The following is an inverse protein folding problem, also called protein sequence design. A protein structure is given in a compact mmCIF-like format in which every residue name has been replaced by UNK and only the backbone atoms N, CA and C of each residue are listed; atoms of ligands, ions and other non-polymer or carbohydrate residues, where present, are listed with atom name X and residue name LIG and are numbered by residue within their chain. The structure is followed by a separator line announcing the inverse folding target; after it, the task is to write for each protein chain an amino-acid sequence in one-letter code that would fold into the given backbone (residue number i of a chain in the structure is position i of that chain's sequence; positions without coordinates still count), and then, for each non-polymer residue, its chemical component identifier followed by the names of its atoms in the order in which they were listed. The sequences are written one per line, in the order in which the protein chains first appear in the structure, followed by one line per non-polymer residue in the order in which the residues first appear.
data_IF_013228937868
#
_entry.id   IF_013228937868
#
_cell.length_a   1.000
_cell.length_b   1.000
_cell.length_c   1.000
_cell.angle_alpha   90.00
_cell.angle_beta   90.00
_cell.angle_gamma   90.00
#
_symmetry.space_group_name_H-M   'P 1'
#
loop_
_entity.id
_entity.type
_entity.pdbx_description
1 polymer ?
#
# COMPACT_ATOMS: atom_id res chain seq x y z
N UNK A 1 -60.13 -3.87 -47.67
CA UNK A 1 -60.54 -2.65 -47.84
C UNK A 1 -60.41 -2.09 -46.90
N UNK A 2 -58.95 -1.60 -46.18
CA UNK A 2 -58.50 -0.06 -46.60
C UNK A 2 -59.25 0.96 -46.39
N UNK A 3 -58.43 1.75 -45.93
CA UNK A 3 -58.81 3.41 -45.18
C UNK A 3 -59.20 3.16 -43.24
N UNK A 4 -59.06 3.93 -42.57
CA UNK A 4 -58.12 5.00 -42.72
C UNK A 4 -57.42 5.20 -41.81
N UNK A 5 -55.80 5.54 -41.86
CA UNK A 5 -54.60 6.76 -40.94
C UNK A 5 -54.74 8.01 -41.32
N UNK A 6 -55.28 8.77 -40.20
CA UNK A 6 -54.41 9.84 -40.07
C UNK A 6 -55.10 11.06 -38.96
N UNK A 7 -53.87 12.06 -38.19
CA UNK A 7 -54.72 13.27 -37.84
C UNK A 7 -55.32 13.33 -36.46
N UNK A 8 -54.45 13.94 -35.53
CA UNK A 8 -53.57 15.13 -35.30
C UNK A 8 -52.45 14.90 -34.41
N UNK A 9 -51.36 15.47 -34.46
CA UNK A 9 -49.98 15.80 -33.41
C UNK A 9 -50.75 17.83 -33.23
N UNK A 10 -50.15 17.86 -32.31
CA UNK A 10 -49.59 19.15 -31.94
C UNK A 10 -50.35 19.29 -30.52
N UNK A 11 -49.22 19.07 -29.22
CA UNK A 11 -48.67 20.49 -28.79
C UNK A 11 -47.38 19.77 -27.81
N UNK A 12 -46.13 20.82 -28.44
CA UNK A 12 -45.23 20.82 -27.99
C UNK A 12 -45.00 21.54 -26.56
N UNK A 13 -44.52 21.65 -25.62
CA UNK A 13 -44.05 22.89 -24.87
C UNK A 13 -42.64 21.74 -23.96
N UNK A 14 -41.54 22.10 -24.30
CA UNK A 14 -41.04 23.20 -24.47
C UNK A 14 -40.68 23.64 -22.88
N UNK A 15 -39.96 22.57 -21.68
CA UNK A 15 -39.89 23.32 -20.23
C UNK A 15 -38.13 22.64 -20.46
N UNK A 16 -37.60 23.56 -20.26
CA UNK A 16 -36.29 23.70 -20.04
C UNK A 16 -36.14 23.59 -18.56
N UNK A 17 -35.13 22.71 -17.76
CA UNK A 17 -35.21 22.49 -16.27
C UNK A 17 -33.59 22.71 -16.48
N UNK A 18 -32.59 23.43 -16.25
CA UNK A 18 -31.38 23.49 -15.59
C UNK A 18 -30.86 21.81 -14.79
N UNK A 19 -30.01 21.57 -15.29
CA UNK A 19 -28.61 21.22 -14.15
C UNK A 19 -28.38 21.12 -12.75
N UNK A 20 -28.46 20.00 -12.63
CA UNK A 20 -27.90 19.84 -10.74
C UNK A 20 -27.58 18.25 -11.04
N UNK A 21 -26.52 17.65 -11.17
CA UNK A 21 -25.77 17.06 -10.70
C UNK A 21 -25.36 16.85 -9.58
N UNK A 22 -25.98 16.29 -8.95
CA UNK A 22 -25.32 15.70 -7.15
C UNK A 22 -24.59 14.78 -6.93
N UNK A 23 -23.36 14.50 -6.98
CA UNK A 23 -22.41 13.64 -6.75
C UNK A 23 -22.51 13.66 -4.90
N UNK A 24 -23.08 12.42 -4.36
CA UNK A 24 -22.42 12.19 -3.20
C UNK A 24 -22.26 10.71 -3.33
N UNK A 25 -20.64 10.45 -2.66
CA UNK A 25 -20.96 9.33 -1.22
C UNK A 25 -19.07 9.42 -1.31
N UNK A 26 -18.76 10.78 -0.75
CA UNK A 26 -17.26 10.13 -0.06
C UNK A 26 -17.65 10.76 1.62
N UNK A 27 -17.36 9.38 2.73
CA UNK A 27 -17.61 9.70 3.73
C UNK A 27 -16.21 10.63 4.62
N UNK A 28 -16.24 11.86 4.18
CA UNK A 28 -15.52 12.81 5.49
C UNK A 28 -16.21 13.58 5.25
N UNK A 29 -17.00 14.65 6.18
CA UNK A 29 -17.65 15.88 6.36
C UNK A 29 -16.08 16.38 7.33
N UNK A 30 -16.32 18.20 6.40
CA UNK A 30 -15.18 18.73 6.99
C UNK A 30 -15.43 19.50 8.29
N UNK A 31 -14.65 19.81 9.11
CA UNK A 31 -14.76 20.32 10.68
C UNK A 31 -15.53 21.77 10.57
N UNK A 32 -16.66 21.73 11.71
CA UNK A 32 -17.18 23.05 12.06
C UNK A 32 -16.82 23.63 13.30
N UNK A 33 -15.71 24.77 13.31
CA UNK A 33 -15.62 25.45 14.34
C UNK A 33 -16.58 25.61 15.03
N UNK A 34 -17.34 25.14 16.06
CA UNK A 34 -17.84 25.65 17.55
C UNK A 34 -17.11 25.75 18.81
N UNK A 35 -16.71 27.16 18.27
CA UNK A 35 -16.26 27.64 20.33
C UNK A 35 -17.97 27.69 21.51
N UNK A 36 -17.38 27.15 22.61
CA UNK A 36 -18.26 26.57 23.63
C UNK A 36 -17.03 27.30 25.07
N UNK A 37 -17.87 27.29 25.99
CA UNK A 37 -17.10 28.58 27.28
C UNK A 37 -16.55 27.22 28.03
N UNK A 38 -15.45 28.06 28.72
CA UNK A 38 -14.84 27.98 30.00
C UNK A 38 -15.52 27.62 31.03
N UNK A 39 -15.61 25.92 31.90
CA UNK A 39 -16.20 26.61 33.55
C UNK A 39 -14.83 25.83 34.19
N UNK A 40 -14.69 26.70 35.20
CA UNK A 40 -13.63 26.20 36.67
C UNK A 40 -14.31 25.18 37.26
N UNK A 41 -13.51 24.23 37.36
CA UNK A 41 -13.72 23.25 39.06
C UNK A 41 -12.36 23.23 39.66
N UNK A 42 -12.03 23.59 40.40
CA UNK A 42 -10.94 23.26 41.35
C UNK A 42 -10.93 21.83 41.92
N UNK A 43 -9.89 21.37 42.18
CA UNK A 43 -8.93 20.54 43.61
C UNK A 43 -7.88 19.45 42.91
N UNK A 44 -7.44 20.10 44.36
CA UNK A 44 -6.36 19.07 44.74
C UNK A 44 -5.06 19.06 44.23
N UNK A 45 -3.85 19.33 44.82
CA UNK A 45 -2.34 19.27 44.42
C UNK A 45 -1.57 17.70 44.69
N UNK A 46 -1.31 17.35 43.71
CA UNK A 46 -0.07 15.99 44.16
C UNK A 46 0.91 16.26 42.92
N UNK A 47 2.28 16.29 43.08
CA UNK A 47 3.15 16.83 42.12
C UNK A 47 3.76 15.46 41.88
N UNK A 48 4.44 15.03 40.65
CA UNK A 48 5.51 14.44 39.57
C UNK A 48 6.89 15.34 39.68
N UNK A 49 7.76 14.56 39.74
CA UNK A 49 8.78 15.47 39.51
C UNK A 49 9.67 15.08 38.53
N UNK A 50 10.03 16.53 37.46
CA UNK A 50 9.72 16.62 36.34
C UNK A 50 12.16 16.70 36.22
N UNK A 51 12.48 15.69 35.69
CA UNK A 51 13.58 15.84 34.85
C UNK A 51 14.12 16.88 34.06
N UNK A 52 14.64 18.28 34.21
CA UNK A 52 15.15 19.23 34.03
C UNK A 52 16.38 19.23 33.03
N UNK A 53 15.97 19.54 31.44
CA UNK A 53 17.41 19.57 30.60
C UNK A 53 18.18 20.66 31.37
N UNK A 54 19.69 20.63 31.86
CA UNK A 54 20.25 22.18 31.46
C UNK A 54 20.67 22.94 30.56
N UNK A 55 20.05 23.31 30.02
CA UNK A 55 20.23 24.99 29.02
C UNK A 55 18.94 25.27 28.85
N UNK A 56 18.59 26.64 29.62
CA UNK A 56 18.20 27.72 29.30
C UNK A 56 18.17 28.39 31.21
N UNK A 57 19.09 29.28 30.91
CA UNK A 57 18.90 30.86 31.92
C UNK A 57 19.68 31.77 31.49
N UNK A 58 18.78 32.41 30.42
CA UNK A 58 19.33 33.91 30.26
C UNK A 58 18.11 34.78 29.37
N UNK A 59 17.11 35.45 30.06
CA UNK A 59 16.41 36.68 29.16
C UNK A 59 16.89 38.16 29.27
N UNK A 60 17.00 38.17 28.15
CA UNK A 60 16.89 39.44 27.22
C UNK A 60 17.87 40.61 28.14
N UNK A 61 18.53 41.41 27.47
CA UNK A 61 19.08 42.44 26.95
C UNK A 61 19.10 43.11 25.36
N UNK A 62 18.63 44.19 25.59
CA UNK A 62 18.52 44.54 24.01
C UNK A 62 19.60 44.18 22.93
N UNK A 63 19.41 43.93 21.48
CA UNK A 63 20.24 43.84 20.54
C UNK A 63 20.50 45.35 19.90
N UNK A 64 22.37 45.94 19.82
CA UNK A 64 22.78 46.82 19.36
C UNK A 64 23.54 46.01 17.87
N UNK A 65 23.05 47.27 17.23
CA UNK A 65 23.24 47.09 15.70
C UNK A 65 24.80 47.66 15.26
N UNK A 66 25.73 47.06 14.71
CA UNK A 66 26.70 47.28 14.14
C UNK A 66 26.69 46.62 12.33
N UNK A 67 26.52 47.78 11.86
CA UNK A 67 26.94 47.83 9.89
C UNK A 67 28.53 47.31 9.68
N UNK A 68 28.69 46.63 8.62
CA UNK A 68 29.89 46.54 8.51
C UNK A 68 30.04 47.21 7.06
N UNK A 69 31.48 48.00 6.73
CA UNK A 69 31.28 48.80 5.88
C UNK A 69 31.97 48.35 4.54
N UNK A 70 31.16 48.74 3.11
CA UNK A 70 32.08 48.48 2.43
C UNK A 70 33.55 49.29 1.80
N UNK A 71 33.87 48.48 1.46
CA UNK A 71 35.45 48.96 1.08
C UNK A 71 35.75 48.18 -0.18
N UNK A 72 35.84 48.63 -1.96
CA UNK A 72 35.88 48.30 -3.52
C UNK A 72 37.50 48.61 -3.52
N UNK A 73 37.85 47.32 -4.01
CA UNK A 73 39.20 47.23 -4.96
C UNK A 73 39.46 46.08 -5.71
N UNK A 74 39.69 45.67 -6.83
CA UNK A 74 39.35 45.69 -8.53
C UNK A 74 39.54 44.43 -8.65
N UNK A 75 39.02 43.89 -9.91
CA UNK A 75 38.76 42.90 -10.44
C UNK A 75 39.96 43.10 -11.94
N UNK A 76 40.88 42.26 -11.93
CA UNK A 76 42.04 42.18 -12.81
C UNK A 76 41.65 40.72 -13.82
N UNK A 77 41.27 41.08 -15.26
CA UNK A 77 41.05 39.85 -15.97
C UNK A 77 42.17 39.36 -17.11
N UNK A 78 42.38 38.01 -16.20
CA UNK A 78 43.42 37.48 -17.70
C UNK A 78 42.68 35.77 -17.78
N UNK A 79 42.60 35.48 -19.07
CA UNK A 79 42.20 34.03 -19.01
C UNK A 79 42.90 32.52 -18.81
N UNK A 80 42.40 31.38 -18.34
CA UNK A 80 42.80 30.17 -17.94
C UNK A 80 42.08 29.69 -18.93
N UNK A 81 42.22 28.82 -20.37
CA UNK A 81 41.51 27.70 -20.82
C UNK A 81 42.25 26.89 -20.89
N UNK A 82 41.63 25.38 -20.14
CA UNK A 82 41.33 24.22 -20.41
C UNK A 82 40.80 23.43 -19.45
N UNK A 83 40.25 22.49 -20.02
CA UNK A 83 39.40 21.19 -19.77
C UNK A 83 39.46 20.51 -18.79
N UNK A 84 38.96 20.22 -17.95
CA UNK A 84 38.90 18.67 -17.43
C UNK A 84 37.19 18.97 -17.03
N UNK A 85 36.23 17.44 -18.15
CA UNK A 85 35.78 16.53 -18.16
C UNK A 85 35.53 15.72 -16.79
N UNK A 86 35.18 15.98 -15.62
CA UNK A 86 34.93 15.19 -14.14
C UNK A 86 33.73 14.58 -14.81
N UNK A 87 33.93 13.58 -15.29
CA UNK A 87 32.93 12.29 -15.92
C UNK A 87 31.65 11.91 -14.59
N UNK A 88 30.33 12.21 -14.76
CA UNK A 88 29.55 11.47 -14.00
C UNK A 88 29.89 9.98 -14.40
N UNK A 89 30.80 9.44 -14.96
CA UNK A 89 31.18 7.66 -14.88
C UNK A 89 32.18 6.99 -13.75
N UNK A 90 31.63 6.98 -12.63
CA UNK A 90 32.09 6.04 -12.13
C UNK A 90 30.59 5.38 -11.07
N UNK A 91 29.65 5.44 -10.98
CA UNK A 91 28.64 4.82 -9.83
C UNK A 91 28.35 3.66 -10.78
N UNK A 92 28.78 3.52 -11.71
CA UNK A 92 28.41 2.67 -12.08
C UNK A 92 29.21 0.69 -11.99
N UNK A 93 29.77 0.36 -10.93
CA UNK A 93 29.82 -0.81 -10.71
C UNK A 93 30.21 -1.41 -8.90
N UNK A 94 29.21 -1.04 -8.49
CA UNK A 94 29.11 -1.53 -7.30
C UNK A 94 27.47 -2.29 -6.77
N UNK A 95 26.90 -2.87 -7.49
CA UNK A 95 25.32 -3.28 -7.75
C UNK A 95 25.75 -4.74 -7.08
N UNK A 96 26.88 -5.31 -7.44
CA UNK A 96 27.05 -7.11 -7.12
C UNK A 96 27.35 -7.55 -5.85
N UNK A 97 27.15 -6.30 -4.50
CA UNK A 97 27.54 -7.18 -3.39
C UNK A 97 26.12 -7.68 -2.75
N UNK A 98 24.75 -6.87 -3.40
CA UNK A 98 24.04 -7.58 -2.44
C UNK A 98 23.44 -9.04 -3.03
N UNK A 99 23.14 -9.86 -1.76
CA UNK A 99 22.67 -11.37 -2.21
C UNK A 99 20.92 -10.63 -2.99
N UNK A 100 21.00 -11.48 -4.39
CA UNK A 100 19.77 -11.56 -5.57
C UNK A 100 19.54 -12.91 -5.72
N UNK A 101 18.20 -12.73 -6.12
CA UNK A 101 17.70 -14.22 -6.35
C UNK A 101 18.09 -14.89 -7.70
N UNK A 102 18.37 -15.50 -8.11
CA UNK A 102 18.60 -16.41 -9.57
C UNK A 102 17.40 -17.14 -9.98
N UNK A 103 16.67 -16.57 -11.35
CA UNK A 103 15.94 -17.02 -11.91
C UNK A 103 15.73 -18.12 -12.70
N UNK A 104 16.08 -19.70 -12.57
CA UNK A 104 16.84 -20.24 -13.25
C UNK A 104 15.62 -21.07 -13.55
N UNK A 105 14.30 -21.72 -13.65
CA UNK A 105 13.35 -22.39 -13.47
C UNK A 105 12.76 -22.02 -14.66
N UNK A 106 11.60 -23.15 -15.13
CA UNK A 106 11.08 -22.47 -16.48
C UNK A 106 10.01 -21.76 -16.87
N UNK A 107 9.20 -21.39 -15.44
CA UNK A 107 8.59 -20.62 -15.34
C UNK A 107 8.81 -19.45 -14.22
N UNK A 108 8.63 -18.22 -14.47
CA UNK A 108 8.88 -17.00 -13.50
C UNK A 108 8.44 -17.36 -11.86
N UNK A 109 6.77 -17.49 -12.04
CA UNK A 109 6.16 -18.34 -10.75
C UNK A 109 4.76 -17.95 -10.58
N UNK A 110 4.55 -18.97 -9.82
CA UNK A 110 2.70 -19.00 -9.62
C UNK A 110 2.17 -18.23 -9.08
N UNK A 111 1.23 -17.49 -9.16
CA UNK A 111 0.58 -16.32 -8.38
C UNK A 111 -1.00 -16.92 -8.62
N UNK A 112 -1.17 -17.01 -6.89
CA UNK A 112 -2.51 -16.80 -6.23
C UNK A 112 -3.03 -15.71 -6.27
N UNK A 113 -4.02 -15.06 -7.18
CA UNK A 113 -4.93 -14.43 -7.24
C UNK A 113 -6.23 -14.19 -6.48
N UNK A 114 -6.79 -13.58 -4.97
CA UNK A 114 -7.96 -14.11 -4.75
C UNK A 114 -8.84 -12.50 -4.84
N UNK A 115 -9.59 -12.06 -4.91
CA UNK A 115 -10.55 -11.07 -5.46
C UNK A 115 -11.78 -11.34 -4.84
N UNK A 116 -12.27 -10.39 -3.53
CA UNK A 116 -13.32 -10.24 -2.86
C UNK A 116 -14.30 -9.01 -3.46
N UNK A 117 -15.20 -9.75 -4.15
CA UNK A 117 -16.08 -8.31 -4.91
C UNK A 117 -17.42 -8.03 -4.15
N UNK A 118 -18.03 -9.69 -4.37
CA UNK A 118 -20.03 -9.52 -3.83
C UNK A 118 -19.98 -9.91 -2.25
N UNK A 119 -19.67 -9.32 -1.60
CA UNK A 119 -20.31 -9.11 0.01
C UNK A 119 -21.67 -9.18 0.43
N UNK A 120 -21.93 -10.45 1.63
CA UNK A 120 -23.23 -10.27 1.98
C UNK A 120 -24.84 -9.29 1.85
N UNK A 121 -23.04 -8.34 2.72
CA UNK A 121 -24.00 -6.73 2.45
C UNK A 121 -23.35 -6.20 1.01
N UNK A 122 -24.50 -5.75 0.87
CA UNK A 122 -24.48 -5.31 -1.31
C UNK A 122 -23.60 -3.81 -0.70
N UNK A 123 -24.20 -2.87 0.07
CA UNK A 123 -23.38 -1.81 0.08
C UNK A 123 -21.89 -2.20 0.08
N UNK A 124 -21.23 -3.27 0.87
CA UNK A 124 -19.77 -3.39 1.09
C UNK A 124 -19.65 -3.89 -0.51
N UNK A 125 -20.02 -3.74 -2.04
CA UNK A 125 -19.53 -4.44 -3.22
C UNK A 125 -18.22 -3.78 -3.46
N UNK A 126 -17.36 -3.95 -3.53
CA UNK A 126 -16.12 -3.43 -4.44
C UNK A 126 -16.42 -2.82 -5.69
N UNK A 127 -16.97 -2.22 -6.07
CA UNK A 127 -16.62 -1.91 -7.63
C UNK A 127 -15.55 -1.26 -8.15
N UNK A 128 -15.59 -1.92 -9.16
CA UNK A 128 -14.29 -1.60 -9.98
C UNK A 128 -13.04 -2.78 -9.47
N UNK A 129 -13.36 -3.75 -8.55
CA UNK A 129 -12.00 -4.40 -8.14
C UNK A 129 -12.26 -5.33 -9.45
N UNK A 130 -12.85 -5.70 -10.40
CA UNK A 130 -12.52 -6.87 -11.52
C UNK A 130 -11.59 -6.69 -12.36
N UNK A 131 -11.99 -5.36 -12.31
CA UNK A 131 -10.71 -4.40 -13.40
C UNK A 131 -8.91 -4.53 -13.00
N UNK A 132 -9.11 -4.43 -11.34
CA UNK A 132 -7.63 -5.01 -10.81
C UNK A 132 -7.02 -6.18 -10.85
N UNK A 133 -8.13 -7.29 -10.59
CA UNK A 133 -7.24 -8.67 -11.22
C UNK A 133 -7.65 -8.91 -12.22
N UNK A 134 -8.09 -8.39 -13.31
CA UNK A 134 -7.85 -8.36 -14.98
C UNK A 134 -6.73 -7.90 -15.14
N UNK A 135 -6.43 -6.68 -14.81
CA UNK A 135 -5.11 -6.18 -15.48
C UNK A 135 -3.70 -6.50 -14.58
N UNK A 136 -3.76 -7.15 -13.33
CA UNK A 136 -3.05 -7.77 -12.53
C UNK A 136 -2.80 -9.19 -13.47
N UNK A 137 -3.67 -9.79 -13.74
CA UNK A 137 -3.37 -11.15 -14.03
C UNK A 137 -2.73 -11.36 -15.83
N UNK A 138 -3.36 -10.27 -16.03
CA UNK A 138 -2.77 -9.65 -17.71
C UNK A 138 -0.93 -9.53 -17.70
N UNK A 139 -0.81 -8.91 -16.35
CA UNK A 139 0.56 -8.01 -16.10
C UNK A 139 1.19 -9.61 -15.94
N UNK A 140 1.13 -10.35 -15.09
CA UNK A 140 1.51 -11.40 -14.22
C UNK A 140 2.06 -12.35 -15.52
N UNK A 141 0.56 -12.56 -16.24
CA UNK A 141 1.02 -13.01 -17.65
C UNK A 141 2.13 -13.41 -18.39
N UNK A 142 1.92 -11.76 -18.55
CA UNK A 142 2.80 -11.42 -19.68
C UNK A 142 4.28 -11.77 -19.13
N UNK A 143 4.76 -11.45 -17.53
CA UNK A 143 5.96 -11.96 -16.93
C UNK A 143 6.35 -13.59 -17.03
N UNK A 144 5.47 -14.05 -17.14
CA UNK A 144 5.45 -15.77 -17.25
C UNK A 144 5.05 -15.89 -15.87
N UNK A 145 4.10 -15.37 -15.13
CA UNK A 145 3.69 -16.44 -13.97
C UNK A 145 2.56 -17.58 -14.86
N UNK A 146 2.44 -18.23 -13.96
CA UNK A 146 1.17 -19.45 -13.95
C UNK A 146 0.17 -18.38 -12.87
N UNK A 147 -1.13 -17.94 -13.30
CA UNK A 147 -1.84 -17.38 -12.49
C UNK A 147 -3.30 -18.01 -12.02
N UNK A 148 -3.44 -18.72 -10.50
CA UNK A 148 -5.12 -18.90 -10.39
C UNK A 148 -5.66 -17.75 -9.86
N UNK A 149 -6.29 -17.78 -10.65
CA UNK A 149 -7.88 -16.68 -10.12
C UNK A 149 -8.55 -17.01 -9.46
N UNK A 150 -9.53 -16.49 -8.42
CA UNK A 150 -10.31 -16.76 -7.75
C UNK A 150 -10.76 -15.50 -6.92
N UNK A 151 -12.45 -15.51 -7.39
CA UNK A 151 -13.39 -14.56 -6.77
C UNK A 151 -14.43 -15.07 -5.59
N UNK A 152 -14.48 -13.98 -4.71
CA UNK A 152 -16.04 -14.36 -4.05
C UNK A 152 -15.55 -15.35 -2.95
N UNK A 153 -14.41 -15.63 -2.82
CA UNK A 153 -14.12 -16.50 -1.37
C UNK A 153 -14.61 -16.01 0.19
N UNK A 154 -15.11 -16.87 0.77
CA UNK A 154 -15.39 -16.88 2.27
C UNK A 154 -14.38 -17.02 2.64
N UNK A 155 -14.63 -16.49 4.30
CA UNK A 155 -13.07 -16.75 5.03
C UNK A 155 -12.51 -17.63 4.89
N UNK A 156 -13.02 -19.23 5.41
CA UNK A 156 -12.43 -20.07 5.55
C UNK A 156 -12.25 -21.12 4.09
N UNK A 157 -12.67 -20.23 3.03
CA UNK A 157 -12.35 -20.88 1.38
C UNK A 157 -11.09 -20.05 1.36
N UNK A 158 -11.09 -18.77 1.40
CA UNK A 158 -9.98 -18.36 1.11
C UNK A 158 -8.46 -18.85 2.01
N UNK A 159 -8.53 -19.12 3.03
CA UNK A 159 -7.78 -19.51 3.81
C UNK A 159 -7.40 -20.67 3.60
N UNK A 160 -8.17 -22.24 3.43
CA UNK A 160 -8.18 -23.40 2.67
C UNK A 160 -7.38 -23.36 1.38
N UNK A 161 -8.10 -21.79 0.56
CA UNK A 161 -6.97 -21.95 -0.97
C UNK A 161 -5.69 -21.92 -0.34
N UNK A 162 -5.43 -20.48 0.25
CA UNK A 162 -3.97 -20.68 0.43
C UNK A 162 -2.68 -21.63 0.72
N UNK A 163 -3.47 -22.39 1.37
CA UNK A 163 -2.76 -23.67 2.60
C UNK A 163 -2.57 -24.70 1.27
N UNK A 164 -3.70 -24.51 0.08
CA UNK A 164 -3.72 -25.83 -0.94
C UNK A 164 -2.42 -25.09 -1.86
N UNK A 165 -2.33 -23.83 -2.22
CA UNK A 165 -1.53 -22.82 -3.00
C UNK A 165 0.27 -23.29 -2.39
N UNK A 166 0.45 -23.02 -0.64
CA UNK A 166 1.22 -23.06 -0.37
C UNK A 166 1.86 -24.30 -0.78
N UNK A 167 1.42 -25.75 -0.60
CA UNK A 167 1.54 -27.25 -0.87
C UNK A 167 1.76 -27.64 -2.43
N UNK A 168 1.65 -26.68 -2.87
CA UNK A 168 2.25 -26.81 -4.36
C UNK A 168 3.09 -26.97 -4.81
N UNK A 169 3.57 -27.94 -5.94
CA UNK A 169 4.74 -27.84 -6.32
C UNK A 169 5.38 -26.80 -7.15
N UNK A 170 6.70 -26.26 -6.57
CA UNK A 170 7.28 -25.24 -7.26
C UNK A 170 8.13 -25.45 -8.12
N UNK A 171 8.84 -26.49 -8.25
CA UNK A 171 10.39 -26.87 -8.80
C UNK A 171 10.34 -26.38 -9.89
N UNK A 172 9.11 -25.64 -10.56
CA UNK A 172 9.27 -25.40 -12.52
C UNK A 172 9.64 -23.79 -11.87
N UNK A 173 8.86 -23.53 -10.97
CA UNK A 173 8.85 -21.84 -10.76
C UNK A 173 9.33 -21.18 -9.55
N UNK A 174 9.78 -20.37 -10.08
CA UNK A 174 11.21 -19.27 -9.13
C UNK A 174 10.38 -18.67 -8.20
N UNK A 175 9.27 -18.09 -7.78
CA UNK A 175 8.65 -16.73 -7.13
C UNK A 175 6.81 -17.72 -6.92
N UNK A 176 6.57 -17.69 -5.40
CA UNK A 176 5.77 -17.74 -5.22
C UNK A 176 5.23 -15.93 -5.06
N UNK A 177 4.01 -16.27 -5.17
CA UNK A 177 3.31 -14.33 -5.48
C UNK A 177 1.57 -15.01 -5.28
N UNK A 178 1.08 -14.26 -3.87
CA UNK A 178 0.17 -13.90 -2.88
C UNK A 178 -0.28 -12.95 -3.14
N UNK A 179 -1.62 -12.42 -3.65
CA UNK A 179 -2.24 -11.15 -4.11
C UNK A 179 -3.79 -11.54 -3.50
N UNK A 180 -4.39 -10.83 -2.55
CA UNK A 180 -5.21 -10.87 -1.82
C UNK A 180 -6.03 -9.40 -1.98
N UNK A 181 -6.90 -9.05 -2.42
CA UNK A 181 -7.83 -7.75 -2.96
C UNK A 181 -9.27 -8.39 -2.03
N UNK A 182 -9.43 -7.39 -0.91
CA UNK A 182 -10.20 -7.81 -0.21
C UNK A 182 -11.02 -6.05 0.58
N UNK A 183 -12.17 -6.09 1.63
CA UNK A 183 -12.12 -5.37 2.54
C UNK A 183 -10.78 -5.99 3.88
N UNK A 184 -11.09 -5.33 4.56
CA UNK A 184 -9.92 -5.47 5.77
C UNK A 184 -10.23 -4.52 6.87
N UNK A 185 -9.66 -4.67 8.20
CA UNK A 185 -9.92 -3.88 9.76
C UNK A 185 -8.75 -4.40 10.31
N UNK A 186 -8.57 -3.73 11.56
CA UNK A 186 -7.40 -3.74 12.49
C UNK A 186 -8.39 -4.25 13.76
N UNK A 187 -9.46 -5.34 13.68
CA UNK A 187 -9.63 -5.37 14.56
C UNK A 187 -10.14 -7.03 15.11
N UNK A 188 -10.02 -7.17 16.31
CA UNK A 188 -9.57 -9.00 16.79
C UNK A 188 -10.82 -8.71 17.98
N UNK A 189 -11.50 -9.99 16.98
CA UNK A 189 -12.61 -10.38 18.35
C UNK A 189 -12.21 -11.88 19.31
N UNK A 190 -12.23 -11.27 20.48
CA UNK A 190 -11.78 -12.53 21.29
C UNK A 190 -13.24 -12.60 22.41
N UNK A 191 -13.72 -13.85 22.67
CA UNK A 191 -15.15 -13.83 22.63
C UNK A 191 -15.81 -12.69 22.51
N UNK A 192 -16.29 -12.29 23.34
CA UNK A 192 -17.60 -10.97 23.37
C UNK A 192 -17.07 -9.45 23.10
N UNK A 193 -15.83 -9.64 23.05
CA UNK A 193 -15.11 -8.05 22.90
C UNK A 193 -14.28 -8.15 21.84
N UNK A 194 -14.42 -6.59 21.19
CA UNK A 194 -13.64 -6.35 19.75
C UNK A 194 -12.62 -5.32 20.12
N UNK A 195 -11.76 -5.95 19.79
CA UNK A 195 -10.31 -4.56 19.97
C UNK A 195 -10.07 -4.45 18.91
N UNK A 196 -9.51 -2.75 18.71
CA UNK A 196 -8.46 -2.79 17.48
C UNK A 196 -7.34 -2.90 18.28
N UNK A 197 -6.42 -3.83 17.27
CA UNK A 197 -5.23 -3.98 17.64
C UNK A 197 -4.11 -3.27 17.21
N UNK A 198 -3.27 -2.42 17.48
CA UNK A 198 -2.34 -1.37 17.40
C UNK A 198 -0.57 -2.30 16.51
N UNK A 199 0.11 -1.88 16.07
CA UNK A 199 1.06 -2.22 15.44
C UNK A 199 1.12 -3.18 14.38
N UNK A 200 0.16 -2.64 13.57
CA UNK A 200 -0.08 -3.04 11.96
C UNK A 200 -1.00 -4.43 12.14
N UNK A 201 -1.63 -5.22 12.83
CA UNK A 201 -2.41 -6.28 12.55
C UNK A 201 -3.30 -5.93 11.55
N UNK A 202 -3.82 -6.69 10.90
CA UNK A 202 -4.67 -6.49 9.78
C UNK A 202 -5.72 -7.73 9.21
N UNK A 203 -6.74 -7.67 9.53
CA UNK A 203 -7.48 -8.66 8.88
C UNK A 203 -7.73 -8.28 7.46
N UNK A 204 -8.25 -9.42 7.12
CA UNK A 204 -8.77 -9.83 5.61
C UNK A 204 -10.49 -10.24 5.53
N UNK A 205 -11.40 -9.73 5.40
CA UNK A 205 -12.43 -9.91 5.25
C UNK A 205 -12.81 -11.44 3.91
N UNK A 206 -13.00 -12.64 4.18
CA UNK A 206 -14.17 -13.09 3.47
C UNK A 206 -15.62 -12.89 2.98
N UNK A 207 -16.13 -12.79 1.53
CA UNK A 207 -17.66 -12.22 1.23
C UNK A 207 -18.28 -12.81 2.52
N UNK A 208 -18.47 -13.67 3.30
CA UNK A 208 -19.40 -14.29 4.07
C UNK A 208 -19.30 -13.69 5.63
N UNK A 209 -18.18 -12.79 5.77
CA UNK A 209 -17.84 -11.42 6.62
C UNK A 209 -16.79 -12.15 7.71
N UNK A 210 -16.67 -13.65 7.49
CA UNK A 210 -15.41 -14.24 8.51
C UNK A 210 -14.15 -13.77 8.16
N UNK A 211 -13.47 -13.27 8.80
CA UNK A 211 -11.99 -12.74 8.69
C UNK A 211 -10.96 -13.24 8.54
N UNK A 212 -9.69 -12.89 8.67
CA UNK A 212 -8.83 -13.65 8.32
C UNK A 212 -7.37 -13.13 8.77
N UNK A 213 -6.55 -12.91 9.89
CA UNK A 213 -5.30 -12.32 9.68
C UNK A 213 -4.66 -12.59 8.61
N UNK A 214 -3.99 -11.44 8.31
CA UNK A 214 -2.84 -11.53 7.65
C UNK A 214 -1.43 -12.69 7.85
N UNK A 215 -1.51 -12.50 9.14
CA UNK A 215 -0.21 -13.09 9.46
C UNK A 215 -0.80 -14.84 9.52
N UNK A 216 -1.89 -15.51 9.57
CA UNK A 216 -2.29 -16.75 9.52
C UNK A 216 -1.99 -16.84 7.87
N UNK A 217 -1.98 -16.48 7.47
CA UNK A 217 -1.94 -15.87 5.16
C UNK A 217 -0.58 -16.80 5.71
N UNK A 218 0.14 -15.65 5.63
CA UNK A 218 1.67 -15.49 5.36
C UNK A 218 2.60 -16.93 6.38
N UNK A 219 1.80 -17.38 7.31
CA UNK A 219 2.00 -18.65 8.25
C UNK A 219 1.99 -19.64 7.47
N UNK A 220 1.20 -19.66 6.35
CA UNK A 220 1.03 -20.93 5.28
C UNK A 220 2.16 -21.28 4.76
N UNK A 221 3.15 -20.23 4.52
CA UNK A 221 4.13 -20.27 4.03
C UNK A 221 5.66 -20.29 4.61
N UNK A 222 5.89 -20.26 5.81
CA UNK A 222 6.77 -20.84 6.99
C UNK A 222 7.56 -22.44 6.14
N UNK A 223 8.54 -22.63 6.36
CA UNK A 223 9.74 -23.87 6.40
C UNK A 223 8.91 -25.43 6.34
N UNK A 224 7.88 -25.29 7.53
CA UNK A 224 7.28 -26.20 8.16
C UNK A 224 5.51 -26.30 7.04
N UNK A 225 5.61 -25.44 6.82
CA UNK A 225 3.98 -25.50 6.70
C UNK A 225 3.71 -25.13 5.25
N UNK A 226 4.74 -25.17 4.50
CA UNK A 226 4.70 -24.83 3.23
C UNK A 226 5.66 -26.51 2.03
N UNK A 227 5.21 -26.54 0.59
CA UNK A 227 5.87 -27.52 0.31
C UNK A 227 7.77 -27.05 0.59
N UNK A 228 8.18 -28.25 0.00
CA UNK A 228 10.14 -28.08 0.74
C UNK A 228 10.77 -27.22 -0.97
N UNK A 229 9.87 -27.22 -2.00
CA UNK A 229 10.04 -26.48 -3.26
C UNK A 229 9.97 -25.23 -3.09
N UNK A 230 9.53 -24.82 -2.10
CA UNK A 230 9.74 -23.31 -1.68
C UNK A 230 11.50 -22.60 -0.73
N UNK A 231 11.95 -23.63 -0.21
CA UNK A 231 12.70 -23.25 0.28
C UNK A 231 13.64 -22.53 -0.38
N UNK A 232 14.57 -20.96 -0.34
CA UNK A 232 15.20 -20.15 -0.49
C UNK A 232 14.44 -19.70 -1.83
N UNK A 233 13.37 -19.46 -1.94
CA UNK A 233 12.96 -19.11 -2.95
C UNK A 233 11.90 -17.94 -2.26
N UNK A 234 11.71 -16.65 -3.23
CA UNK A 234 10.88 -15.41 -2.80
C UNK A 234 9.68 -15.64 -2.26
N UNK A 235 8.56 -15.44 -1.77
CA UNK A 235 7.91 -15.67 -1.22
C UNK A 235 6.88 -14.25 -0.70
N UNK A 236 6.32 -13.65 -1.97
CA UNK A 236 5.99 -12.22 -2.03
C UNK A 236 4.31 -12.60 -1.43
N UNK A 237 3.68 -11.27 -0.74
CA UNK A 237 2.35 -10.81 -0.80
C UNK A 237 1.77 -9.66 -1.01
N UNK A 238 0.40 -9.45 -1.60
CA UNK A 238 0.30 -8.17 -1.83
C UNK A 238 -1.32 -8.18 -1.31
N UNK A 239 -1.30 -7.00 -0.55
CA UNK A 239 -2.53 -6.90 0.15
C UNK A 239 -3.05 -5.78 0.31
N UNK A 240 -4.21 -5.92 -0.62
CA UNK A 240 -5.02 -4.74 -1.09
C UNK A 240 -6.06 -4.55 -0.50
N UNK A 241 -6.26 -3.65 0.85
CA UNK A 241 -6.95 -3.98 1.56
C UNK A 241 -6.58 -2.91 2.86
N UNK A 242 -8.54 -2.11 3.41
CA UNK A 242 -7.87 -0.91 4.19
C UNK A 242 -7.44 -1.82 5.39
N UNK A 243 -6.66 -0.61 6.38
CA UNK A 243 -5.89 -1.14 7.96
C UNK A 243 -6.77 -0.70 9.17
N UNK A 244 -8.23 -0.16 8.97
CA UNK A 244 -8.58 0.49 10.30
C UNK A 244 -8.85 1.74 9.50
N UNK A 245 -10.15 2.49 10.89
CA UNK A 245 -9.82 4.26 10.53
C UNK A 245 -9.58 4.89 11.72
N UNK A 246 -8.58 6.44 11.35
CA UNK A 246 -8.10 6.76 12.47
C UNK A 246 -8.54 6.34 13.86
N UNK A 247 -7.32 6.95 14.21
CA UNK A 247 -6.62 7.85 16.17
C UNK A 247 -6.66 6.35 16.89
N UNK A 248 -5.27 6.11 16.96
CA UNK A 248 -4.78 5.58 18.44
C UNK A 248 -3.18 5.67 18.58
N UNK A 249 -3.20 6.99 19.13
CA UNK A 249 -1.29 7.13 19.48
C UNK A 249 -0.50 5.64 19.72
N UNK A 250 0.66 5.90 19.27
CA UNK A 250 1.68 4.71 19.26
C UNK A 250 2.30 5.31 20.75
N UNK A 251 2.27 4.34 21.55
CA UNK A 251 3.25 3.93 22.61
C UNK A 251 3.63 2.42 22.61
N UNK A 252 4.93 1.96 22.53
CA UNK A 252 5.22 0.42 22.42
C UNK A 252 6.27 0.98 23.02
N UNK A 253 6.84 0.03 24.53
CA UNK A 253 8.23 -0.28 25.06
C UNK A 253 7.77 -1.70 24.58
N UNK A 254 9.72 -2.30 23.92
CA UNK A 254 9.56 -3.22 23.22
C UNK A 254 9.15 -4.64 24.46
N UNK A 255 8.78 -5.66 23.63
CA UNK A 255 8.56 -6.84 24.61
C UNK A 255 9.38 -7.84 23.95
N UNK A 256 10.39 -8.50 25.02
CA UNK A 256 11.28 -9.44 24.09
C UNK A 256 10.47 -10.42 23.31
N UNK A 257 11.51 -10.50 21.95
CA UNK A 257 11.49 -11.16 20.92
C UNK A 257 11.90 -12.64 21.32
N UNK A 258 11.14 -13.52 21.13
CA UNK A 258 11.27 -15.14 21.90
C UNK A 258 11.82 -15.63 20.20
N UNK A 259 12.93 -16.32 20.26
CA UNK A 259 13.33 -16.79 19.13
C UNK A 259 12.98 -17.91 17.69
N UNK A 260 12.47 -16.77 17.14
CA UNK A 260 11.76 -18.04 16.18
C UNK A 260 12.27 -17.48 14.73
N UNK A 261 13.33 -16.48 14.92
CA UNK A 261 13.93 -15.55 13.54
C UNK A 261 14.47 -16.32 11.98
N UNK A 262 13.98 -17.88 11.98
CA UNK A 262 13.95 -18.72 10.55
C UNK A 262 13.06 -19.05 10.07
N UNK A 263 11.89 -18.78 10.79
CA UNK A 263 10.87 -19.63 10.53
C UNK A 263 9.70 -19.16 9.06
N UNK A 264 10.52 -17.66 8.86
CA UNK A 264 9.90 -16.53 7.75
C UNK A 264 11.25 -16.09 7.09
N UNK A 265 11.78 -16.93 6.13
CA UNK A 265 12.49 -16.71 5.38
C UNK A 265 12.21 -15.98 4.10
N UNK A 266 13.03 -15.13 3.36
CA UNK A 266 12.48 -15.14 1.90
C UNK A 266 10.81 -14.51 2.08
N UNK A 267 10.46 -13.96 2.73
CA UNK A 267 9.49 -13.33 2.65
C UNK A 267 9.32 -11.82 2.05
N UNK A 268 8.22 -11.12 1.11
CA UNK A 268 8.04 -10.02 1.35
C UNK A 268 6.37 -10.01 1.38
N UNK A 269 5.58 -8.61 2.53
CA UNK A 269 4.57 -8.55 2.43
C UNK A 269 4.28 -7.08 1.91
N UNK A 270 3.79 -6.59 0.99
CA UNK A 270 3.51 -5.36 0.95
C UNK A 270 1.70 -5.28 1.27
N UNK A 271 1.33 -3.95 1.55
CA UNK A 271 0.17 -3.33 1.85
C UNK A 271 -0.59 -2.34 0.91
N UNK A 272 -1.83 -1.88 0.44
CA UNK A 272 -1.53 -0.83 0.06
C UNK A 272 -1.77 0.45 0.74
N UNK A 273 -1.84 0.58 1.90
CA UNK A 273 -2.05 1.54 2.96
C UNK A 273 -1.51 1.29 4.10
N UNK A 274 -1.18 2.54 4.80
CA UNK A 274 -0.49 1.94 6.25
C UNK A 274 -1.42 1.45 7.55
N UNK A 275 -1.06 1.05 8.51
CA UNK A 275 -1.90 0.83 9.69
C UNK A 275 -2.87 1.64 9.93
N UNK A 276 -4.17 1.59 9.94
CA UNK A 276 -5.20 2.68 10.52
C UNK A 276 -5.78 3.30 9.60
N UNK A 277 -5.61 3.32 7.97
CA UNK A 277 -5.62 4.33 7.23
C UNK A 277 -6.71 3.16 6.22
N UNK A 278 -7.15 4.17 4.84
CA UNK A 278 -8.22 3.49 4.00
C UNK A 278 -6.96 3.48 2.83
N UNK A 279 -7.89 2.59 1.73
CA UNK A 279 -7.62 2.39 0.71
C UNK A 279 -8.14 3.00 -0.31
N UNK A 280 -8.20 3.82 -1.42
CA UNK A 280 -9.02 4.33 -1.94
C UNK A 280 -9.12 3.55 -3.44
N UNK A 281 -10.13 3.64 -3.87
CA UNK A 281 -10.86 3.34 -5.04
C UNK A 281 -11.65 4.07 -6.10
N UNK A 282 -11.23 3.88 -7.83
CA UNK A 282 -12.39 4.64 -8.00
C UNK A 282 -13.02 3.38 -9.15
N UNK A 283 -14.70 3.16 -9.33
CA UNK A 283 -15.38 2.29 -9.23
C UNK A 283 -15.31 1.53 -10.70
N UNK A 284 -14.70 2.46 -12.01
CA UNK A 284 -14.41 2.13 -13.02
C UNK A 284 -13.05 1.56 -13.26
N UNK A 285 -11.83 2.64 -12.90
CA UNK A 285 -10.71 1.79 -13.07
C UNK A 285 -10.19 1.34 -12.24
N UNK A 286 -10.57 0.97 -11.27
CA UNK A 286 -10.00 -0.27 -10.14
C UNK A 286 -9.36 0.83 -8.62
N UNK A 287 -8.49 0.22 -8.27
CA UNK A 287 -8.12 0.79 -7.01
C UNK A 287 -6.64 1.63 -7.43
N UNK A 288 -6.34 2.38 -6.75
CA UNK A 288 -5.35 3.49 -7.18
C UNK A 288 -3.79 2.87 -7.12
N UNK A 289 -3.56 1.72 -5.63
CA UNK A 289 -2.54 1.02 -5.62
C UNK A 289 -2.28 -0.26 -6.55
N UNK A 290 -3.37 -0.65 -7.14
CA UNK A 290 -2.86 -1.86 -7.97
C UNK A 290 -2.85 -1.64 -9.30
N UNK A 291 -3.47 -0.82 -9.74
CA UNK A 291 -3.60 0.04 -11.16
C UNK A 291 -1.58 0.73 -11.51
N UNK A 292 -1.33 1.51 -10.57
CA UNK A 292 0.13 1.94 -10.48
C UNK A 292 0.87 1.03 -9.95
N UNK A 293 0.58 0.08 -9.25
CA UNK A 293 1.56 -1.86 -9.46
C UNK A 293 1.37 -1.98 -10.38
N UNK A 294 0.52 -2.40 -11.60
CA UNK A 294 0.56 -2.82 -13.08
C UNK A 294 1.35 -2.03 -13.58
N UNK A 295 0.98 -0.63 -13.63
CA UNK A 295 1.28 0.19 -14.14
C UNK A 295 3.36 0.60 -14.25
N UNK A 296 3.82 0.24 -12.92
CA UNK A 296 4.95 0.12 -12.66
C UNK A 296 5.77 -0.87 -13.18
N UNK A 297 5.00 -1.89 -12.77
CA UNK A 297 5.73 -3.05 -13.16
C UNK A 297 5.76 -3.20 -14.31
N UNK A 298 5.02 -3.24 -15.48
CA UNK A 298 5.23 -3.00 -16.97
C UNK A 298 5.98 -2.41 -17.34
N UNK A 299 6.52 -1.15 -17.14
CA UNK A 299 7.90 0.08 -17.03
C UNK A 299 9.01 -0.21 -16.61
N UNK A 300 9.05 -1.05 -15.44
CA UNK A 300 10.37 -1.29 -14.95
C UNK A 300 10.51 -2.52 -14.20
N UNK A 301 9.77 -3.85 -14.15
CA UNK A 301 10.50 -4.77 -14.08
C UNK A 301 11.89 -5.34 -14.82
N UNK A 302 12.40 -5.01 -15.86
CA UNK A 302 13.85 -5.12 -16.03
C UNK A 302 14.76 -4.32 -15.50
N UNK A 303 14.44 -2.79 -14.54
CA UNK A 303 15.53 -1.91 -14.40
C UNK A 303 15.32 -2.37 -13.25
N UNK A 304 14.60 -2.79 -11.76
CA UNK A 304 14.16 -2.19 -11.17
C UNK A 304 13.80 -3.70 -9.95
N UNK A 305 14.24 -4.40 -8.79
CA UNK A 305 14.07 -5.28 -8.02
C UNK A 305 12.47 -4.60 -7.77
N UNK A 306 12.11 -5.60 -6.84
CA UNK A 306 10.67 -5.68 -6.75
C UNK A 306 10.31 -4.69 -5.26
N UNK A 307 11.41 -4.38 -4.37
CA UNK A 307 11.49 -3.24 -3.20
C UNK A 307 11.34 -2.33 -4.09
N UNK A 308 12.46 -2.11 -4.89
CA UNK A 308 12.58 -0.89 -5.74
C UNK A 308 11.19 -0.15 -6.61
N UNK A 309 10.62 -1.04 -7.08
CA UNK A 309 9.50 -0.99 -7.60
C UNK A 309 8.24 -0.61 -6.64
N UNK A 310 8.05 -1.25 -5.62
CA UNK A 310 7.36 -0.56 -4.44
C UNK A 310 7.63 0.38 -3.95
N UNK A 311 8.61 1.24 -4.09
CA UNK A 311 8.93 2.37 -4.08
C UNK A 311 8.50 3.67 -4.92
N UNK A 312 8.45 3.20 -6.30
CA UNK A 312 7.59 3.85 -7.11
C UNK A 312 6.42 4.03 -7.56
N UNK A 313 5.63 2.78 -6.85
CA UNK A 313 4.62 2.66 -6.52
C UNK A 313 3.76 3.74 -5.32
N UNK A 314 4.64 3.75 -4.33
CA UNK A 314 4.45 4.70 -3.28
C UNK A 314 4.29 6.51 -4.25
N UNK A 315 5.49 6.45 -4.87
CA UNK A 315 5.72 7.67 -5.02
C UNK A 315 4.49 8.15 -6.42
N UNK A 316 4.40 7.67 -7.37
CA UNK A 316 2.90 7.62 -8.17
C UNK A 316 1.46 7.83 -7.66
N UNK A 317 1.72 6.65 -6.18
CA UNK A 317 0.38 6.86 -5.24
C UNK A 317 0.36 8.62 -5.00
N UNK A 318 1.14 9.26 -4.72
CA UNK A 318 1.62 10.58 -4.21
C UNK A 318 1.16 11.84 -5.21
N UNK A 319 1.68 11.40 -6.33
CA UNK A 319 2.02 12.11 -7.51
C UNK A 319 0.73 12.11 -8.43
N UNK A 320 -0.32 11.07 -8.28
CA UNK A 320 -1.44 10.94 -9.24
C UNK A 320 -2.67 11.60 -8.29
N UNK A 321 -2.06 11.41 -6.92
CA UNK A 321 -3.64 12.10 -6.25
C UNK A 321 -3.00 12.76 -5.05
N UNK A 322 -2.44 13.95 -5.39
CA UNK A 322 -2.03 14.84 -3.98
C UNK A 322 -3.05 15.58 -3.61
N UNK A 323 -4.37 15.28 -3.49
CA UNK A 323 -5.28 15.70 -3.03
C UNK A 323 -5.68 14.67 -1.52
N UNK A 324 -5.30 13.55 -1.62
CA UNK A 324 -5.22 11.94 -0.70
C UNK A 324 -4.15 11.60 -0.92
N UNK A 325 -4.41 11.44 0.93
CA UNK A 325 -3.42 11.09 1.29
C UNK A 325 -2.87 9.46 1.36
N UNK A 326 -2.86 8.66 0.51
CA UNK A 326 -2.86 6.87 0.75
C UNK A 326 -1.24 6.71 0.56
N UNK A 327 -0.21 6.37 1.89
CA UNK A 327 1.04 6.03 1.48
C UNK A 327 1.19 4.35 1.82
N UNK A 328 1.51 3.49 0.86
CA UNK A 328 1.74 1.90 0.91
C UNK A 328 2.84 1.63 1.47
N UNK A 329 3.22 0.33 2.23
CA UNK A 329 4.34 -0.14 2.75
C UNK A 329 4.45 -1.13 2.72
N UNK A 330 5.69 -1.76 3.14
CA UNK A 330 6.26 -3.43 3.00
C UNK A 330 6.78 -3.38 4.19
N UNK A 331 7.09 -5.23 4.21
CA UNK A 331 7.59 -5.33 5.41
C UNK A 331 8.77 -6.31 4.47
N UNK A 332 10.30 -6.40 5.02
CA UNK A 332 10.71 -7.16 4.27
C UNK A 332 11.71 -8.68 5.54
N UNK A 333 11.62 -9.45 5.29
CA UNK A 333 11.71 -10.71 6.24
C UNK A 333 12.91 -11.26 5.69
N UNK A 334 14.14 -11.08 5.55
CA UNK A 334 15.49 -11.77 5.47
C UNK A 334 14.85 -11.87 3.49
N UNK A 335 14.58 -10.96 2.73
CA UNK A 335 14.56 -10.94 1.27
C UNK A 335 15.41 -10.57 0.73
N UNK A 336 15.86 -11.38 -0.36
CA UNK A 336 16.94 -10.91 -1.20
C UNK A 336 16.15 -10.08 -2.23
N UNK A 337 17.03 -9.64 -3.43
CA UNK A 337 16.94 -8.63 -4.24
C UNK A 337 16.31 -9.67 -5.32
N UNK A 338 14.77 -9.42 -5.66
CA UNK A 338 13.90 -10.23 -6.76
C UNK A 338 13.49 -9.69 -8.05
N UNK A 339 13.86 -9.94 -9.19
CA UNK A 339 13.76 -9.19 -10.54
C UNK A 339 12.23 -9.84 -10.83
N UNK A 340 11.46 -8.84 -11.46
CA UNK A 340 9.96 -9.91 -11.47
C UNK A 340 10.30 -10.20 -13.17
N UNK A 341 11.37 -10.94 -13.64
CA UNK A 341 12.05 -10.67 -15.25
C UNK A 341 12.84 -12.12 -15.00
N UNK A 342 13.09 -12.64 -16.58
CA UNK A 342 14.39 -13.07 -16.62
C UNK A 342 15.47 -13.02 -17.57
N UNK A 343 16.29 -13.42 -16.97
CA UNK A 343 17.55 -12.46 -18.23
C UNK A 343 17.25 -13.81 -19.13
N UNK A 344 16.58 -13.20 -20.00
CA UNK A 344 16.66 -14.37 -21.44
C UNK A 344 18.06 -14.14 -21.74
#
# INVERSE_FOLDING_TARGET
MVQHLQRRRRLFSIIQMDILYQDHHTDALPFATQTTPSVLTSYGANRPTVYRSPLNTYQSRPFRSTEPMLRNVPVSQEPIRTTNSIQAASVASNHSILPTYVHTTVNLGKALLINNILFKDRNKERQGAKKDSQDLDKVLKKLGFEVEHKDNLSGKDMLKRVKQFSQSNFNRHSISLVVIMSHGNNLMQSGNEVKAVPGGFTQISGVDNTQVATDTIVNQFTLENCHSSLKGKPKIFIFQCCRGDKSLLVCHDAAPIKAQTKLYADVLIAFSTLPGYTSSRNPETGTWYIQSLCDVIERHQREFHIEEMLKLVDDQLNNKHPLYAQTSTYESRGFKRCFLYKNS
#
